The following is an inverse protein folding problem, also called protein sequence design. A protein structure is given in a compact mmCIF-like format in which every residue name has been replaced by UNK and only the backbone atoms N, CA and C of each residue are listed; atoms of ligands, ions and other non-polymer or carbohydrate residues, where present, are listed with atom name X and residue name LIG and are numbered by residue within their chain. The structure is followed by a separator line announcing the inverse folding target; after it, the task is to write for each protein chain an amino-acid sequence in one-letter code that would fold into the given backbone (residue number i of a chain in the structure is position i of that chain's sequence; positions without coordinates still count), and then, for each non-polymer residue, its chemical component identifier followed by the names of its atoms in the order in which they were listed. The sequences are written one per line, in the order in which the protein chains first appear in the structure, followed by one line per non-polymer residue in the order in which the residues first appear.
data_IF_746202649201
#
_entry.id   IF_746202649201
#
_cell.length_a   1.000
_cell.length_b   1.000
_cell.length_c   1.000
_cell.angle_alpha   90.00
_cell.angle_beta   90.00
_cell.angle_gamma   90.00
#
_symmetry.space_group_name_H-M   'P 1'
#
loop_
_entity.id
_entity.type
_entity.pdbx_description
1 polymer ?
#
# COMPACT_ATOMS: atom_id res chain seq x y z
N UNK A 1 3.56 20.59 8.07
CA UNK A 1 3.61 21.09 5.99
C UNK A 1 2.83 19.61 5.32
N UNK A 2 2.27 19.84 4.73
CA UNK A 2 0.99 18.70 4.07
C UNK A 2 2.29 18.20 2.60
N UNK A 3 2.55 17.14 3.12
CA UNK A 3 3.43 16.66 1.64
C UNK A 3 2.40 15.39 0.84
N UNK A 4 1.69 15.50 0.17
CA UNK A 4 0.91 14.88 -0.20
C UNK A 4 1.11 14.29 -1.64
N UNK A 5 2.25 14.11 -1.66
CA UNK A 5 3.33 13.37 -2.82
C UNK A 5 2.99 12.04 -2.82
N UNK A 6 2.45 11.46 -3.17
CA UNK A 6 2.29 10.00 -3.50
C UNK A 6 1.44 9.37 -2.64
N UNK A 7 0.16 10.06 -2.49
CA UNK A 7 -1.10 9.36 -2.37
C UNK A 7 -1.76 8.76 -3.55
N UNK A 8 -1.89 7.55 -3.96
CA UNK A 8 -2.74 6.86 -4.97
C UNK A 8 -3.78 5.92 -4.59
N UNK A 9 -4.43 5.06 -5.96
CA UNK A 9 -5.55 4.13 -4.99
C UNK A 9 -4.87 2.87 -5.60
N UNK A 10 -5.20 1.85 -5.01
CA UNK A 10 -5.06 0.41 -5.51
C UNK A 10 -6.59 -0.24 -5.43
N UNK A 11 -6.70 -0.78 -6.07
CA UNK A 11 -7.95 -2.03 -6.59
C UNK A 11 -7.95 -3.22 -6.13
N UNK A 12 -8.02 -3.64 -4.84
CA UNK A 12 -7.93 -5.28 -4.41
C UNK A 12 -9.49 -5.83 -5.20
N UNK A 13 -9.11 -7.32 -5.83
CA UNK A 13 -9.72 -7.92 -6.09
C UNK A 13 -9.17 -8.79 -6.73
N UNK A 14 -9.81 -10.39 -6.94
CA UNK A 14 -9.66 -11.12 -7.58
C UNK A 14 -10.33 -11.55 -8.38
N UNK A 15 -10.89 -11.75 -9.73
CA UNK A 15 -11.51 -12.54 -10.72
C UNK A 15 -13.05 -12.18 -10.58
N UNK A 16 -13.85 -11.56 -11.17
CA UNK A 16 -16.08 -11.80 -11.58
C UNK A 16 -16.27 -12.28 -10.19
N UNK A 17 -16.34 -11.10 -9.25
CA UNK A 17 -17.40 -11.31 -8.15
C UNK A 17 -17.50 -9.84 -7.48
N UNK A 18 -18.14 -9.16 -7.79
CA UNK A 18 -18.96 -7.90 -7.26
C UNK A 18 -18.06 -7.33 -5.84
N UNK A 19 -17.11 -7.52 -5.34
CA UNK A 19 -16.53 -6.38 -4.37
C UNK A 19 -14.64 -6.14 -4.55
N UNK A 20 -15.03 -5.52 -5.29
CA UNK A 20 -13.55 -4.74 -5.62
C UNK A 20 -13.46 -3.57 -4.41
N UNK A 21 -12.34 -3.69 -3.38
CA UNK A 21 -12.06 -2.38 -2.58
C UNK A 21 -11.19 -1.99 -3.09
N UNK A 22 -11.99 -0.62 -2.79
CA UNK A 22 -10.67 0.78 -3.38
C UNK A 22 -9.90 1.07 -2.37
N UNK A 23 -8.19 0.54 -2.30
CA UNK A 23 -7.40 1.51 -1.20
C UNK A 23 -7.09 2.53 -1.75
N UNK A 24 -6.64 3.31 -0.29
CA UNK A 24 -6.02 4.59 -0.69
C UNK A 24 -4.71 4.61 -0.34
N UNK A 25 -3.29 4.05 -0.81
CA UNK A 25 -2.36 3.91 -0.07
C UNK A 25 -1.60 5.48 0.00
N UNK A 26 -0.91 5.49 1.24
CA UNK A 26 -0.16 7.19 1.71
C UNK A 26 0.90 6.56 1.87
N UNK A 27 1.74 6.80 1.23
CA UNK A 27 3.34 6.92 1.64
C UNK A 27 3.87 7.91 2.57
N UNK A 28 4.73 7.13 3.94
CA UNK A 28 5.22 8.10 4.82
C UNK A 28 6.67 7.91 4.97
N UNK A 29 7.50 9.40 4.98
CA UNK A 29 8.46 9.13 5.27
C UNK A 29 8.92 9.00 6.40
N UNK A 30 9.79 7.48 7.10
CA UNK A 30 10.58 7.58 8.27
C UNK A 30 11.81 8.09 8.78
N UNK A 31 12.24 8.38 9.54
CA UNK A 31 13.36 8.43 10.13
C UNK A 31 14.26 7.76 9.71
N UNK A 32 14.30 6.72 9.86
CA UNK A 32 15.03 5.70 9.19
C UNK A 32 15.08 5.12 7.80
N UNK A 33 15.07 6.11 7.47
CA UNK A 33 14.56 6.07 5.29
C UNK A 33 14.19 5.13 4.67
N UNK A 34 13.48 4.18 5.85
CA UNK A 34 12.17 3.39 4.98
C UNK A 34 11.18 3.94 4.75
N UNK A 35 10.16 4.19 3.82
CA UNK A 35 9.13 4.54 3.92
C UNK A 35 8.01 3.36 3.87
N UNK A 36 7.33 4.47 4.53
CA UNK A 36 5.88 3.13 5.03
C UNK A 36 4.63 3.32 4.55
N UNK A 37 3.60 2.35 4.20
CA UNK A 37 2.93 2.70 3.45
C UNK A 37 1.03 2.41 4.00
N UNK A 38 0.87 3.50 4.30
CA UNK A 38 -0.53 3.23 5.12
C UNK A 38 -1.78 3.19 3.92
N UNK A 39 -2.38 1.98 4.31
CA UNK A 39 -3.74 1.55 3.83
C UNK A 39 -4.79 1.36 3.66
N UNK A 40 -5.82 2.81 3.47
CA UNK A 40 -6.88 3.34 3.63
C UNK A 40 -8.48 2.71 2.95
N UNK A 41 -9.21 2.24 3.66
CA UNK A 41 -10.30 2.12 2.87
C UNK A 41 -11.41 2.41 4.09
N UNK A 42 -12.85 3.03 2.77
CA UNK A 42 -13.25 4.13 2.82
C UNK A 42 -13.19 5.15 4.09
N UNK A 43 -11.92 5.68 3.85
CA UNK A 43 -11.42 6.16 4.44
C UNK A 43 -11.19 5.91 5.69
N UNK A 44 -10.74 5.24 6.48
CA UNK A 44 -10.35 4.57 7.74
C UNK A 44 -9.25 3.63 7.12
N UNK A 45 -8.13 3.93 8.36
CA UNK A 45 -6.93 3.18 8.30
C UNK A 45 -7.06 2.05 8.31
N UNK A 46 -6.70 0.85 7.63
CA UNK A 46 -6.92 -0.64 7.89
C UNK A 46 -5.76 -1.51 7.95
N UNK A 47 -4.82 -1.04 7.78
CA UNK A 47 -3.13 -1.48 7.35
C UNK A 47 -1.74 -0.86 7.35
N UNK A 48 -0.91 -0.80 7.43
CA UNK A 48 0.32 -0.42 7.13
C UNK A 48 1.40 -1.13 6.59
N UNK A 49 2.18 -1.24 5.74
CA UNK A 49 2.82 -2.21 4.69
C UNK A 49 3.99 -1.10 4.47
N UNK A 50 5.26 -2.37 4.34
CA UNK A 50 6.71 -2.15 4.41
C UNK A 50 7.47 -2.58 3.40
N UNK A 51 8.22 -2.67 2.60
CA UNK A 51 9.10 -3.21 2.14
C UNK A 51 10.73 -3.71 3.01
N UNK A 52 10.77 -4.47 3.22
CA UNK A 52 12.46 -5.34 4.01
C UNK A 52 13.30 -5.10 2.80
N UNK A 53 14.28 -4.91 3.36
CA UNK A 53 15.57 -4.90 2.17
C UNK A 53 15.61 -6.12 1.89
N UNK A 54 15.13 -6.77 2.04
CA UNK A 54 14.84 -8.34 1.29
C UNK A 54 13.70 -8.08 -0.16
N UNK A 55 13.31 -6.67 -0.08
CA UNK A 55 12.08 -6.66 -1.21
C UNK A 55 10.84 -6.84 -0.91
N UNK A 56 10.62 -7.97 0.05
CA UNK A 56 9.30 -8.49 0.53
C UNK A 56 8.47 -7.44 1.24
N UNK A 57 7.58 -7.40 0.43
CA UNK A 57 6.34 -6.60 1.51
C UNK A 57 6.19 -7.08 3.11
N UNK A 58 6.24 -6.62 3.90
CA UNK A 58 5.46 -6.59 4.68
C UNK A 58 4.44 -6.07 5.62
N UNK A 59 3.16 -6.54 6.51
CA UNK A 59 2.34 -5.50 6.73
C UNK A 59 2.81 -5.64 8.51
N UNK A 60 3.10 -4.07 9.12
CA UNK A 60 3.50 -3.50 9.77
C UNK A 60 2.09 -3.81 11.52
N UNK A 61 1.17 -3.88 10.98
CA UNK A 61 -0.30 -4.03 11.65
C UNK A 61 -1.61 -4.44 10.51
N UNK A 62 -2.52 -4.64 10.98
CA UNK A 62 -3.86 -4.68 10.02
C UNK A 62 -3.56 -6.45 10.50
N UNK A 63 -4.96 -6.81 9.42
CA UNK A 63 -4.88 -7.97 9.12
C UNK A 63 -5.49 -8.08 7.91
N UNK A 64 -4.30 -8.31 6.68
CA UNK A 64 -4.37 -8.29 5.26
C UNK A 64 -3.87 -9.57 5.10
N UNK A 65 -4.19 -10.22 4.32
CA UNK A 65 -3.72 -11.38 3.80
C UNK A 65 -2.71 -10.97 2.78
N UNK A 66 -1.84 -12.32 3.15
CA UNK A 66 -0.83 -12.47 2.23
C UNK A 66 -0.81 -11.70 0.81
N UNK A 67 -2.03 -12.78 -0.19
CA UNK A 67 -2.08 -12.32 -1.44
C UNK A 67 -2.78 -10.52 -1.27
N UNK A 68 -3.50 -10.13 -0.81
CA UNK A 68 -3.88 -8.83 -0.54
C UNK A 68 -2.63 -7.98 -0.38
N UNK A 69 -1.40 -8.35 0.64
CA UNK A 69 0.15 -7.52 1.10
C UNK A 69 0.91 -7.82 -0.17
N UNK A 70 0.80 -8.83 -1.13
CA UNK A 70 1.68 -8.94 -2.51
C UNK A 70 0.54 -8.16 -3.60
N UNK A 71 -0.13 -8.00 -3.31
CA UNK A 71 -1.29 -7.53 -4.56
C UNK A 71 -0.86 -5.36 -4.25
N UNK A 72 -1.08 -4.95 -2.97
CA UNK A 72 -0.83 -3.48 -2.66
C UNK A 72 0.78 -2.97 -3.23
N UNK A 73 1.23 -4.35 -2.55
CA UNK A 73 2.93 -4.15 -2.73
C UNK A 73 3.61 -3.82 -4.20
N UNK A 74 3.00 -4.74 -5.07
CA UNK A 74 3.24 -4.80 -6.43
C UNK A 74 2.74 -3.72 -6.90
N UNK A 75 1.32 -2.85 -6.63
CA UNK A 75 0.68 -1.99 -7.22
C UNK A 75 1.48 -0.57 -6.98
N UNK A 76 2.63 -1.04 -5.70
CA UNK A 76 3.55 0.36 -4.76
C UNK A 76 4.75 0.41 -6.03
N UNK A 77 4.85 -0.59 -6.21
CA UNK A 77 6.33 -0.52 -7.16
C UNK A 77 6.20 -0.14 -8.30
N UNK A 78 5.06 -0.80 -8.93
CA UNK A 78 4.67 -0.13 -10.11
C UNK A 78 4.78 1.46 -10.61
N UNK A 79 3.73 2.25 -9.38
CA UNK A 79 3.93 3.20 -9.03
C UNK A 79 4.93 4.25 -8.96
N UNK A 80 5.93 3.35 -8.02
CA UNK A 80 7.24 3.84 -8.04
C UNK A 80 7.92 3.81 -9.49
N UNK A 81 7.92 2.97 -10.47
CA UNK A 81 8.74 2.82 -11.28
C UNK A 81 7.98 3.47 -12.31
N UNK A 82 6.84 4.02 -12.45
CA UNK A 82 6.11 4.73 -13.07
C UNK A 82 6.24 6.45 -13.06
N UNK A 83 6.91 6.83 -12.27
CA UNK A 83 7.20 8.39 -11.54
C UNK A 83 8.94 8.37 -11.62
N UNK A 84 9.38 7.17 -12.62
CA UNK A 84 10.68 8.23 -12.81
C UNK A 84 11.06 8.61 -14.36
#
# INVERSE_FOLDING_TARGET
MKTSEGIFEVTLGAGTGSLRKQLVVRPEQTTDGVPIYHCFLDGSSISQLRQEASGEWVQLWGDLSVHSIQQVGEAIADHLASTR
#
